data_IF_193497010477
#
_entry.id   IF_193497010477
#
_cell.length_a   1.000
_cell.length_b   1.000
_cell.length_c   1.000
_cell.angle_alpha   90.00
_cell.angle_beta   90.00
_cell.angle_gamma   90.00
#
_symmetry.space_group_name_H-M   'P 1'
#
loop_
_entity.id
_entity.type
_entity.pdbx_description
1 polymer ?
#
# COMPACT_ATOMS: atom_id res chain seq x y z
N UNK A 1 4.88 5.39 -20.19
CA UNK A 1 5.63 6.55 -20.13
C UNK A 1 6.71 6.55 -21.09
N UNK A 2 7.52 7.83 -22.22
CA UNK A 2 7.98 7.66 -23.05
C UNK A 2 7.35 7.46 -24.15
N UNK A 3 6.48 6.89 -24.74
CA UNK A 3 5.46 6.36 -25.51
C UNK A 3 5.33 4.62 -25.40
N UNK A 4 5.79 4.00 -24.31
CA UNK A 4 6.02 2.91 -23.69
C UNK A 4 4.42 2.40 -23.12
N UNK A 5 4.33 1.57 -23.63
CA UNK A 5 2.76 1.31 -22.87
C UNK A 5 2.45 0.55 -21.67
N UNK A 6 2.89 0.99 -20.42
CA UNK A 6 3.01 0.60 -19.15
C UNK A 6 1.94 0.68 -18.21
N UNK A 7 2.16 -0.27 -17.70
CA UNK A 7 1.27 -0.42 -16.59
C UNK A 7 1.71 -0.06 -15.43
N UNK A 8 1.46 0.81 -14.16
CA UNK A 8 2.11 0.97 -13.13
C UNK A 8 0.88 0.78 -11.76
N UNK A 9 1.02 0.05 -10.99
CA UNK A 9 0.00 -0.34 -9.70
C UNK A 9 1.10 -0.06 -8.79
N UNK A 10 0.46 1.15 -7.90
CA UNK A 10 0.87 0.97 -6.41
C UNK A 10 0.13 0.25 -5.79
N UNK A 11 0.78 -1.12 -4.59
CA UNK A 11 0.14 -1.70 -3.83
C UNK A 11 0.33 -1.38 -2.40
N UNK A 12 -0.70 -1.63 -1.90
CA UNK A 12 -1.30 -0.82 -0.39
C UNK A 12 -1.98 -1.65 0.39
N UNK A 13 -1.77 -1.61 2.02
CA UNK A 13 -2.75 -2.50 2.66
C UNK A 13 -4.07 -1.67 2.65
N UNK A 14 -4.81 -2.20 2.50
CA UNK A 14 -6.59 -2.66 2.79
C UNK A 14 -6.65 -1.77 4.32
N UNK A 15 -5.67 -1.73 5.61
CA UNK A 15 -5.69 -1.34 6.49
C UNK A 15 -5.14 -0.24 6.74
N UNK A 16 -4.37 0.47 5.56
CA UNK A 16 -4.09 1.90 5.51
C UNK A 16 -3.64 2.13 4.52
N UNK A 17 -4.92 2.06 3.98
CA UNK A 17 -5.84 2.56 2.36
C UNK A 17 -5.37 4.13 1.75
N UNK A 18 -4.19 4.38 1.88
CA UNK A 18 -3.76 6.18 1.36
C UNK A 18 -3.89 6.22 0.02
N UNK A 19 -3.62 5.78 -1.11
CA UNK A 19 -3.18 5.97 -1.95
C UNK A 19 -4.89 5.79 -2.42
N UNK A 20 -5.64 4.90 -2.14
CA UNK A 20 -6.94 4.23 -2.56
C UNK A 20 -8.23 4.94 -1.97
N UNK A 21 -8.15 5.25 -0.57
CA UNK A 21 -9.39 6.45 0.01
C UNK A 21 -8.94 7.67 0.02
N UNK A 22 -7.96 7.80 0.77
CA UNK A 22 -7.72 9.01 1.10
C UNK A 22 -7.44 10.59 0.12
N UNK A 23 -8.04 11.84 -0.04
CA UNK A 23 -8.00 12.63 -0.49
C UNK A 23 -6.93 13.36 -1.01
N UNK A 24 -6.20 13.54 -2.46
CA UNK A 24 -5.58 14.59 -1.85
C UNK A 24 -5.15 15.87 -1.69
N UNK A 25 -4.81 16.18 -0.90
CA UNK A 25 -4.61 17.40 -0.01
C UNK A 25 -3.47 17.94 0.44
N UNK A 26 -3.24 19.81 0.77
CA UNK A 26 -1.91 19.46 1.89
C UNK A 26 -1.87 18.89 2.91
N UNK A 27 -0.67 18.32 3.21
CA UNK A 27 -0.65 18.15 4.76
C UNK A 27 0.83 18.22 5.53
N UNK A 28 1.02 17.72 6.73
CA UNK A 28 2.33 17.63 7.31
C UNK A 28 2.89 15.99 6.89
N UNK A 29 3.66 15.95 6.71
CA UNK A 29 4.63 14.90 6.13
C UNK A 29 5.58 14.30 7.63
N UNK A 30 4.75 14.68 8.76
CA UNK A 30 5.13 14.09 9.93
C UNK A 30 4.12 14.39 11.05
N UNK A 31 3.89 13.46 11.96
CA UNK A 31 2.65 13.85 12.89
C UNK A 31 3.48 14.84 14.07
N UNK A 32 4.35 14.88 13.92
CA UNK A 32 5.02 16.25 14.72
C UNK A 32 5.43 17.84 14.07
N UNK A 33 4.34 17.76 12.50
CA UNK A 33 4.16 19.10 12.17
C UNK A 33 5.54 19.98 11.94
N UNK A 34 6.35 19.58 11.78
CA UNK A 34 7.78 19.51 11.89
C UNK A 34 8.70 19.73 10.21
N UNK A 35 7.52 19.42 9.46
CA UNK A 35 7.67 19.60 7.70
C UNK A 35 6.90 20.48 7.37
N UNK A 36 6.93 21.48 6.21
CA UNK A 36 5.76 22.09 5.48
C UNK A 36 4.66 21.26 5.26
N UNK A 37 3.79 21.75 4.55
CA UNK A 37 2.68 21.29 4.14
C UNK A 37 3.13 21.01 2.55
N UNK A 38 2.68 19.67 2.34
CA UNK A 38 2.86 18.75 1.01
C UNK A 38 2.09 18.60 0.53
N UNK A 39 1.27 18.58 -0.64
CA UNK A 39 0.47 17.58 -1.91
C UNK A 39 1.02 16.42 -1.47
N UNK A 40 0.01 15.79 -1.01
CA UNK A 40 -0.27 14.16 -0.95
C UNK A 40 -2.07 13.90 -0.76
N UNK A 41 -2.08 12.31 -1.24
CA UNK A 41 -2.86 11.87 -0.39
C UNK A 41 -2.36 11.68 1.02
N UNK A 42 -3.75 11.87 2.16
CA UNK A 42 -3.12 11.49 3.30
C UNK A 42 -4.69 11.31 3.86
N UNK A 43 -3.96 10.27 4.69
CA UNK A 43 -5.26 10.23 6.19
C UNK A 43 -5.26 10.77 7.09
N UNK A 44 -4.38 11.92 6.83
CA UNK A 44 -4.23 12.70 7.98
C UNK A 44 -3.34 12.65 9.33
N UNK A 45 -2.15 13.77 9.47
CA UNK A 45 -1.10 13.18 10.05
C UNK A 45 -1.05 13.10 11.95
N UNK A 46 -2.94 12.88 11.97
CA UNK A 46 -3.03 12.56 13.75
C UNK A 46 -4.00 11.09 13.08
N UNK A 47 -3.61 10.28 11.63
CA UNK A 47 -4.00 8.96 11.61
C UNK A 47 -3.00 7.77 12.36
N UNK A 48 -3.76 7.11 13.41
CA UNK A 48 -3.17 5.72 14.06
C UNK A 48 -3.26 4.68 13.25
N UNK A 49 -2.80 3.55 12.60
CA UNK A 49 -2.95 2.27 11.97
C UNK A 49 -3.65 1.45 12.85
N UNK A 50 -4.66 0.70 12.61
CA UNK A 50 -5.38 -0.07 14.10
C UNK A 50 -4.37 -1.22 14.02
N UNK A 51 -4.09 -1.46 15.48
CA UNK A 51 -3.44 -2.62 16.17
C UNK A 51 -3.28 -4.28 15.44
N UNK A 52 -4.26 -4.40 14.91
CA UNK A 52 -4.38 -5.55 14.46
C UNK A 52 -3.62 -5.43 13.08
N UNK A 53 -2.91 -4.86 12.56
CA UNK A 53 -2.19 -4.73 11.08
C UNK A 53 -0.70 -5.18 11.38
N UNK A 54 -0.26 -6.43 10.96
CA UNK A 54 0.75 -6.69 10.59
C UNK A 54 1.41 -6.73 9.67
N UNK A 55 1.09 -5.93 8.77
CA UNK A 55 1.61 -6.02 7.07
C UNK A 55 3.04 -4.82 7.06
N UNK A 56 3.00 -3.81 7.87
CA UNK A 56 3.66 -2.82 7.76
C UNK A 56 3.12 -1.79 6.96
N UNK A 57 4.09 -0.52 6.52
CA UNK A 57 2.90 0.32 5.52
C UNK A 57 2.04 1.17 5.94
N UNK A 58 2.54 1.68 7.27
CA UNK A 58 1.55 2.22 8.87
C UNK A 58 1.48 3.95 8.66
N UNK A 59 2.19 4.38 7.71
CA UNK A 59 2.62 5.81 7.50
C UNK A 59 1.52 6.53 6.65
N UNK A 60 0.70 7.72 7.34
CA UNK A 60 -0.42 8.17 6.82
C UNK A 60 -0.15 9.19 5.87
N UNK A 61 0.72 9.56 5.04
CA UNK A 61 0.69 10.23 3.44
C UNK A 61 1.37 9.26 2.58
N UNK A 62 1.37 9.46 1.45
CA UNK A 62 1.88 9.66 0.21
C UNK A 62 2.88 10.46 -0.57
N UNK A 63 4.28 9.84 -0.86
CA UNK A 63 5.12 10.67 -1.37
C UNK A 63 4.46 11.59 -2.51
N UNK A 64 4.73 12.88 -2.40
CA UNK A 64 3.57 13.93 -3.24
C UNK A 64 4.15 13.49 -5.16
N UNK A 65 5.01 13.42 -5.37
CA UNK A 65 5.16 12.97 -6.68
C UNK A 65 4.85 11.47 -7.33
N UNK A 66 4.85 10.67 -6.02
CA UNK A 66 3.43 9.46 -6.47
C UNK A 66 2.11 9.80 -6.40
N UNK A 67 1.46 10.69 -5.67
CA UNK A 67 0.60 11.18 -5.35
C UNK A 67 -0.22 12.59 -6.50
N UNK A 68 1.02 12.99 -6.80
CA UNK A 68 0.68 13.56 -8.62
C UNK A 68 0.41 12.77 -9.57
N UNK A 69 1.74 11.60 -9.55
CA UNK A 69 0.97 10.57 -10.95
C UNK A 69 -0.16 9.41 -10.33
N UNK A 70 -0.54 9.63 -9.11
CA UNK A 70 -1.61 9.24 -9.15
C UNK A 70 -2.86 9.64 -9.58
N UNK A 71 -3.36 10.72 -8.96
CA UNK A 71 -4.12 11.98 -9.28
C UNK A 71 -3.63 12.47 -11.08
N UNK A 72 -3.23 12.60 -11.43
CA UNK A 72 -2.86 12.48 -13.11
C UNK A 72 -2.90 11.09 -13.82
N UNK A 73 -3.49 10.46 -13.38
CA UNK A 73 -3.74 8.70 -13.67
C UNK A 73 -2.64 8.44 -14.66
N UNK A 74 -1.58 8.59 -14.04
CA UNK A 74 -0.13 8.05 -14.75
C UNK A 74 0.37 6.32 -13.98
N UNK A 75 -0.26 6.48 -13.05
CA UNK A 75 -0.45 5.34 -12.36
C UNK A 75 -1.62 4.86 -11.81
N UNK A 76 -1.92 3.48 -11.21
CA UNK A 76 -3.66 2.80 -10.52
C UNK A 76 -2.85 2.45 -9.17
N UNK A 77 -3.93 2.40 -7.85
CA UNK A 77 -3.38 1.89 -6.73
C UNK A 77 -4.67 0.61 -6.01
N UNK A 78 -3.69 -0.21 -5.44
CA UNK A 78 -4.62 -1.59 -5.16
C UNK A 78 -4.48 -1.74 -3.58
N UNK A 79 -5.04 -2.08 -3.08
CA UNK A 79 -5.52 -2.25 -1.70
C UNK A 79 -5.61 -3.74 -1.03
N UNK A 80 -4.72 -4.28 -0.78
CA UNK A 80 -4.80 -5.74 -0.34
C UNK A 80 -4.99 -5.90 1.13
N UNK A 81 -5.38 -6.96 1.27
CA UNK A 81 -5.87 -7.75 2.67
C UNK A 81 -4.71 -8.22 3.28
N UNK A 82 -4.25 -8.38 4.73
CA UNK A 82 -3.05 -8.88 4.73
C UNK A 82 -3.24 -10.19 4.93
N UNK A 83 -4.13 -11.02 4.99
CA UNK A 83 -3.76 -12.45 4.82
C UNK A 83 -3.35 -13.10 3.33
N UNK A 84 -3.89 -12.28 2.43
CA UNK A 84 -3.33 -12.14 0.79
C UNK A 84 -2.07 -11.68 0.54
N UNK A 85 -1.52 -10.33 1.34
CA UNK A 85 -0.06 -10.50 1.42
C UNK A 85 0.60 -11.60 1.69
N UNK A 86 0.47 -12.36 2.85
CA UNK A 86 0.99 -13.07 3.49
C UNK A 86 0.70 -14.52 2.56
N UNK A 87 -0.43 -14.63 2.32
CA UNK A 87 -0.32 -16.05 1.11
C UNK A 87 0.45 -15.91 -0.13
N UNK A 88 1.05 -14.81 -0.46
CA UNK A 88 1.67 -14.37 -1.56
C UNK A 88 3.30 -14.11 -1.12
N UNK A 89 3.49 -13.87 0.32
CA UNK A 89 4.30 -13.65 0.46
C UNK A 89 5.33 -15.54 0.74
N UNK A 90 4.90 -16.04 1.40
CA UNK A 90 4.69 -17.55 1.48
C UNK A 90 4.83 -18.06 0.40
N UNK A 91 4.05 -17.93 -0.98
CA UNK A 91 4.74 -18.60 -2.38
C UNK A 91 5.56 -17.85 -2.97
N UNK A 92 5.80 -16.83 -2.94
CA UNK A 92 7.18 -16.48 -3.31
C UNK A 92 8.57 -17.02 -2.54
N UNK A 93 8.33 -17.34 -1.14
CA UNK A 93 9.54 -17.83 -0.58
C UNK A 93 9.53 -19.31 -0.81
N UNK A 94 8.45 -19.96 -0.97
CA UNK A 94 8.36 -21.43 -1.52
C UNK A 94 8.86 -21.89 -3.18
N UNK A 95 8.69 -21.07 -3.96
CA UNK A 95 9.11 -21.00 -5.27
C UNK A 95 9.97 -20.01 -5.39
N UNK A 96 10.85 -19.53 -4.91
CA UNK A 96 11.55 -18.59 -5.27
C UNK A 96 13.04 -18.43 -4.07
N UNK A 97 12.70 -19.13 -2.67
CA UNK A 97 13.77 -19.41 -1.61
C UNK A 97 13.85 -18.47 -0.67
N UNK A 98 13.43 -17.38 -1.31
CA UNK A 98 13.66 -15.91 -0.13
C UNK A 98 12.23 -15.67 0.54
N UNK A 99 12.49 -15.02 1.57
CA UNK A 99 11.66 -14.37 2.57
C UNK A 99 11.41 -13.32 2.58
N UNK A 100 10.51 -12.35 1.68
CA UNK A 100 10.02 -11.42 1.42
C UNK A 100 9.69 -10.69 2.89
N UNK A 101 9.46 -9.15 3.15
CA UNK A 101 9.33 -8.39 4.37
C UNK A 101 7.80 -8.19 4.05
N UNK A 102 7.10 -7.96 4.51
CA UNK A 102 5.46 -7.78 4.96
C UNK A 102 5.28 -6.48 4.05
N UNK A 103 5.92 -5.66 3.91
CA UNK A 103 5.44 -4.59 3.03
C UNK A 103 5.89 -5.15 1.50
N UNK A 104 6.94 -5.76 1.35
CA UNK A 104 7.27 -6.53 -0.01
C UNK A 104 6.14 -7.14 -0.56
N UNK A 105 5.31 -8.26 0.44
CA UNK A 105 4.40 -8.98 0.07
C UNK A 105 2.85 -8.18 -0.72
N UNK A 106 3.14 -6.97 -0.32
CA UNK A 106 1.92 -5.94 -0.84
C UNK A 106 1.46 -5.95 -2.84
N UNK A 107 3.49 -5.88 -3.22
CA UNK A 107 3.71 -6.34 -4.14
C UNK A 107 3.61 -7.20 -5.27
N UNK A 108 4.10 -8.05 -4.65
CA UNK A 108 4.24 -9.79 -4.23
C UNK A 108 2.28 -9.97 -4.85
N UNK A 109 1.75 -9.60 -4.15
CA UNK A 109 0.02 -10.04 -4.01
C UNK A 109 -1.09 -9.27 -5.62
N UNK A 110 0.16 -8.20 -5.62
CA UNK A 110 -0.07 -7.52 -7.18
C UNK A 110 0.02 -8.02 -8.47
N UNK A 111 1.48 -8.50 -8.00
CA UNK A 111 1.96 -9.27 -8.99
C UNK A 111 1.67 -10.43 -9.65
N UNK A 112 0.91 -11.12 -8.47
CA UNK A 112 0.90 -13.01 -8.53
C UNK A 112 -0.82 -12.42 -9.09
N UNK A 113 -1.63 -11.68 -8.78
CA UNK A 113 -2.83 -11.50 -9.42
C UNK A 113 -2.73 -10.89 -11.01
N UNK A 114 -1.49 -10.25 -11.20
CA UNK A 114 -0.97 -9.87 -12.69
C UNK A 114 -0.80 -10.98 -13.56
N UNK A 115 -0.26 -11.80 -12.96
CA UNK A 115 0.31 -13.02 -13.86
C UNK A 115 -1.05 -14.39 -14.05
N UNK A 116 -1.78 -13.84 -12.94
CA UNK A 116 -3.13 -15.14 -13.05
C UNK A 116 -4.16 -14.22 -13.65
N UNK A 117 -4.00 -13.43 -14.29
CA UNK A 117 -4.49 -12.52 -14.85
C UNK A 117 -4.26 -12.89 -16.62
N UNK A 118 -2.95 -12.66 -16.27
CA UNK A 118 -2.20 -13.35 -17.78
C UNK A 118 -2.52 -14.14 -18.37
N UNK A 119 -2.44 -15.35 -17.57
CA UNK A 119 -2.61 -16.47 -17.73
C UNK A 119 -4.26 -16.59 -18.41
N UNK A 120 -4.92 -16.12 -17.53
CA UNK A 120 -6.62 -16.29 -18.07
C UNK A 120 -6.85 -15.93 -19.36
N UNK A 121 -6.16 -14.31 -19.82
CA UNK A 121 -6.12 -14.02 -21.16
C UNK A 121 -5.63 -14.50 -22.15
N UNK A 122 -4.91 -15.42 -22.02
CA UNK A 122 -3.41 -15.93 -22.85
C UNK A 122 -2.58 -15.29 -23.44
N UNK A 123 -2.26 -14.11 -22.76
CA UNK A 123 -1.31 -12.85 -23.06
C UNK A 123 -0.22 -13.15 -22.41
N UNK A 124 1.29 -13.40 -22.95
CA UNK A 124 2.19 -12.79 -22.15
C UNK A 124 2.49 -11.26 -21.64
N UNK A 125 2.60 -11.32 -20.03
CA UNK A 125 2.56 -9.67 -19.35
C UNK A 125 4.68 -10.10 -18.91
N UNK A 126 4.92 -8.91 -19.06
CA UNK A 126 6.30 -8.68 -18.59
C UNK A 126 6.14 -7.62 -17.25
N UNK A 127 6.66 -8.65 -16.03
CA UNK A 127 6.18 -7.98 -14.42
C UNK A 127 7.36 -7.51 -14.12
N UNK A 128 7.40 -6.32 -13.78
CA UNK A 128 8.70 -5.73 -12.99
C UNK A 128 8.20 -5.33 -11.18
N UNK A 129 8.75 -5.80 -10.81
CA UNK A 129 8.36 -5.80 -8.64
C UNK A 129 9.58 -4.97 -8.23
N UNK A 130 9.03 -4.16 -7.42
CA UNK A 130 10.13 -3.23 -6.14
C UNK A 130 10.24 -4.84 -5.08
N UNK A 131 10.64 -5.22 -5.29
CA UNK A 131 11.63 -6.59 -3.95
C UNK A 131 11.76 -5.34 -3.28
N UNK A 132 11.36 -5.04 -2.29
CA UNK A 132 11.68 -4.01 -1.32
C UNK A 132 12.88 -4.33 0.06
N UNK A 133 12.68 -5.40 0.20
CA UNK A 133 13.50 -6.01 1.55
C UNK A 133 13.33 -7.56 1.78
N UNK A 134 13.83 -8.06 2.51
CA UNK A 134 13.37 -9.82 3.01
C UNK A 134 13.23 -9.52 4.59
N UNK A 135 11.94 -10.69 4.95
CA UNK A 135 11.78 -10.29 6.10
C UNK A 135 12.21 -11.50 7.49
N UNK A 136 13.48 -11.47 6.67
CA UNK A 136 14.12 -12.60 8.21
C UNK A 136 13.74 -11.92 9.51
N UNK A 137 13.80 -10.61 10.04
CA UNK A 137 13.57 -10.27 10.97
C UNK A 137 12.27 -10.03 11.64
N UNK A 138 11.06 -10.24 10.85
CA UNK A 138 9.69 -9.77 10.60
C UNK A 138 8.59 -11.36 10.34
N UNK A 139 9.59 -12.07 10.91
CA UNK A 139 9.09 -13.60 11.15
C UNK A 139 7.64 -13.90 12.09
N UNK A 140 7.62 -12.96 13.21
CA UNK A 140 6.33 -13.07 13.93
C UNK A 140 4.88 -12.86 13.46
N UNK A 141 5.10 -11.83 12.09
CA UNK A 141 3.72 -11.88 11.25
C UNK A 141 3.58 -13.42 9.90
N UNK A 142 4.81 -13.76 9.47
CA UNK A 142 4.55 -15.13 9.28
C UNK A 142 4.07 -16.22 10.24
N UNK A 143 4.47 -16.55 11.10
CA UNK A 143 4.21 -17.40 12.49
C UNK A 143 2.12 -17.14 13.00
N UNK A 144 1.48 -15.83 13.14
CA UNK A 144 0.40 -15.76 13.29
C UNK A 144 -0.56 -16.23 11.81
N UNK A 145 0.35 -15.66 10.53
CA UNK A 145 -0.26 -16.19 9.74
C UNK A 145 -0.88 -18.05 9.33
N UNK A 146 0.30 -18.36 9.97
CA UNK A 146 0.62 -20.09 10.08
C UNK A 146 -0.24 -20.48 10.81
N UNK A 147 -0.47 -19.94 12.08
CA UNK A 147 -1.50 -19.82 13.66
C UNK A 147 -2.95 -19.25 12.85
N UNK A 148 -3.45 -18.76 11.97
CA UNK A 148 -4.20 -18.49 11.77
C UNK A 148 -4.74 -17.33 12.14
N UNK A 149 -3.88 -16.63 13.17
CA UNK A 149 -4.41 -15.69 13.57
C UNK A 149 -4.34 -14.29 13.28
N UNK A 150 -3.70 -13.68 11.76
CA UNK A 150 -4.19 -12.53 10.95
C UNK A 150 -5.90 -12.00 10.56
N UNK A 151 -6.14 -11.38 11.13
CA UNK A 151 -7.46 -10.84 10.84
C UNK A 151 -7.28 -9.61 9.98
N UNK A 152 -8.21 -9.63 8.66
CA UNK A 152 -8.21 -9.24 7.16
C UNK A 152 -8.85 -7.83 8.30
N UNK A 153 -8.97 -6.65 7.89
CA UNK A 153 -9.08 -5.76 8.31
C UNK A 153 -9.43 -3.99 6.89
N UNK A 154 -10.49 -3.61 6.82
CA UNK A 154 -10.84 -2.46 5.82
C UNK A 154 -10.92 -1.24 7.25
N UNK A 155 -9.84 -0.04 6.68
CA UNK A 155 -10.14 0.93 7.42
C UNK A 155 -11.83 1.99 7.35
N UNK A 156 -12.67 1.73 8.04
CA UNK A 156 -13.73 2.34 8.09
C UNK A 156 -13.76 3.49 7.42
N UNK A 157 -15.02 3.96 6.80
CA UNK A 157 -14.83 5.56 6.16
C UNK A 157 -14.57 6.38 7.19
N UNK A 158 -15.60 5.95 8.42
CA UNK A 158 -15.64 6.73 9.67
C UNK A 158 -14.43 7.27 10.28
N UNK A 159 -13.72 6.45 10.41
CA UNK A 159 -11.85 6.65 10.98
C UNK A 159 -11.13 7.48 9.65
N UNK A 160 -11.50 7.33 8.65
CA UNK A 160 -10.95 8.17 7.67
C UNK A 160 -11.20 10.19 7.97
N UNK A 161 -12.52 9.71 7.64
CA UNK A 161 -13.50 11.53 8.03
C UNK A 161 -13.08 11.71 9.42
N UNK A 162 -12.85 10.66 10.41
CA UNK A 162 -12.41 11.55 11.84
C UNK A 162 -10.98 12.04 11.92
N UNK A 163 -10.03 11.12 10.80
CA UNK A 163 -8.61 11.80 10.78
C UNK A 163 -8.86 12.78 10.11
N UNK A 164 -9.35 13.20 8.97
CA UNK A 164 -9.43 14.26 7.96
C UNK A 164 -9.54 15.66 8.97
N UNK A 165 -10.65 15.18 9.80
CA UNK A 165 -10.49 16.37 10.77
C UNK A 165 -9.38 17.50 11.01
N UNK A 166 -8.11 16.79 11.16
CA UNK A 166 -7.46 17.46 11.74
C UNK A 166 -6.77 18.35 10.39
N UNK A 167 -7.40 18.06 9.11
CA UNK A 167 -6.63 18.93 8.42
C UNK A 167 -7.56 20.17 7.85
N UNK A 168 -8.80 20.23 8.48
CA UNK A 168 -9.38 21.36 8.66
C UNK A 168 -8.98 22.47 8.31
N UNK A 169 -9.54 22.97 7.17
CA UNK A 169 -8.93 24.51 6.86
C UNK A 169 -7.25 24.91 5.61
N UNK A 170 -6.86 23.42 5.80
CA UNK A 170 -5.94 23.53 5.23
C UNK A 170 -6.27 23.40 3.59
N UNK A 171 -5.01 24.06 2.87
CA UNK A 171 -5.39 24.88 1.55
C UNK A 171 -5.81 23.21 0.43
N UNK A 172 -6.51 23.83 -0.48
CA UNK A 172 -6.82 22.33 -1.27
C UNK A 172 -5.48 22.39 -2.36
N UNK A 173 -4.58 21.08 -2.80
CA UNK A 173 -3.99 21.15 -4.26
C UNK A 173 -4.72 22.01 -5.29
N UNK A 174 -4.32 22.48 -6.16
CA UNK A 174 -5.00 22.62 -7.65
C UNK A 174 -4.64 21.08 -8.62
#
# INVERSE_FOLDING_TARGET
IHGDDVEIIGAEPAACPTMTKAPYIYDHGDNARMTPLLAMHSLGHDFIPPPVHAGGLRYHGMAPLVSAALQNQLMTARSYHQNRCYEAAVTWARTEGFVPAPETSHALAAAIEEAERAKEEGKARNILICYSGHGLMDLVGFEKYFAGELQDYDLPQEMIERSLAALQGYPRPE
#
